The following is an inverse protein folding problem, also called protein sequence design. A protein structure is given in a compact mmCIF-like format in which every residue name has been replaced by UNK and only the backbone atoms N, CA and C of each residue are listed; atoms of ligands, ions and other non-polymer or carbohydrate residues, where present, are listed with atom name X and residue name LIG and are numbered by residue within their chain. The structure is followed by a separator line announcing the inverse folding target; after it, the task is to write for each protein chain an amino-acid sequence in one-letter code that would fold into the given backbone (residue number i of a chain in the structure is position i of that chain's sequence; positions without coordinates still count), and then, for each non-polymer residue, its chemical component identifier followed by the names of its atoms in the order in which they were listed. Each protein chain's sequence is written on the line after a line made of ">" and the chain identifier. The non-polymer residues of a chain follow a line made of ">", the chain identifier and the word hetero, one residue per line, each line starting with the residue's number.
data_IF_762683577457
#
_entry.id   IF_762683577457
#
_cell.length_a   1.000
_cell.length_b   1.000
_cell.length_c   1.000
_cell.angle_alpha   90.00
_cell.angle_beta   90.00
_cell.angle_gamma   90.00
#
_symmetry.space_group_name_H-M   'P 1'
#
loop_
_entity.id
_entity.type
_entity.pdbx_description
1 polymer ?
#
# COMPACT_ATOMS: atom_id res chain seq x y z
N UNK A 1 12.52 -11.61 14.57
CA UNK A 1 12.65 -11.56 13.47
C UNK A 1 12.93 -10.70 12.31
N UNK A 2 11.69 -9.50 12.18
CA UNK A 2 10.98 -8.98 11.21
C UNK A 2 12.38 -7.81 11.20
N UNK A 3 12.79 -7.22 11.95
CA UNK A 3 14.29 -6.59 11.34
C UNK A 3 15.38 -6.69 11.15
N UNK A 4 15.66 -8.15 11.52
CA UNK A 4 16.92 -8.85 11.33
C UNK A 4 16.93 -9.60 9.94
N UNK A 5 15.67 -10.14 9.61
CA UNK A 5 15.56 -11.10 8.44
C UNK A 5 16.11 -10.34 6.88
N UNK A 6 15.22 -9.27 6.62
CA UNK A 6 15.30 -8.07 5.20
C UNK A 6 17.27 -8.36 5.57
N UNK A 7 17.86 -7.75 6.49
CA UNK A 7 19.36 -7.23 6.59
C UNK A 7 20.35 -8.90 6.74
N UNK A 8 19.59 -9.86 6.36
CA UNK A 8 20.42 -10.87 6.84
C UNK A 8 21.29 -11.82 7.93
N UNK A 9 20.70 -11.17 9.06
CA UNK A 9 20.50 -11.24 10.39
C UNK A 9 22.10 -10.06 10.51
N UNK A 10 22.63 -9.06 9.57
CA UNK A 10 23.40 -7.97 10.09
C UNK A 10 22.90 -7.27 11.46
N UNK A 11 23.42 -7.76 12.36
CA UNK A 11 22.87 -6.82 13.98
C UNK A 11 22.62 -5.24 13.76
N UNK A 12 24.20 -5.17 13.48
CA UNK A 12 24.52 -3.68 13.41
C UNK A 12 23.72 -3.09 12.25
N UNK A 13 23.14 -3.15 11.10
CA UNK A 13 22.48 -3.10 9.85
C UNK A 13 20.52 -3.06 10.86
N UNK A 14 20.08 -4.15 11.06
CA UNK A 14 19.20 -4.14 12.01
C UNK A 14 19.10 -3.29 13.05
N UNK A 15 19.74 -3.29 13.86
CA UNK A 15 19.84 -2.12 15.08
C UNK A 15 19.54 -0.48 14.45
N UNK A 16 20.51 -0.12 13.20
CA UNK A 16 20.61 1.11 12.71
C UNK A 16 18.69 1.66 12.48
N UNK A 17 18.38 0.45 11.51
CA UNK A 17 17.29 0.49 10.94
C UNK A 17 15.82 0.60 12.02
N UNK A 18 16.18 -0.43 12.76
CA UNK A 18 15.29 -0.30 14.13
C UNK A 18 15.38 1.39 14.96
N UNK A 19 16.87 1.36 14.97
CA UNK A 19 16.52 2.94 15.51
C UNK A 19 15.82 4.31 14.58
N UNK A 20 16.13 4.22 13.50
CA UNK A 20 15.68 4.85 12.38
C UNK A 20 14.12 5.17 12.63
N UNK A 21 13.37 4.11 12.52
CA UNK A 21 11.91 3.26 12.81
C UNK A 21 11.49 3.91 14.04
N UNK A 22 12.03 4.01 15.37
CA UNK A 22 11.48 4.53 16.62
C UNK A 22 11.52 5.66 16.81
N UNK A 23 12.70 6.44 15.75
CA UNK A 23 12.67 8.24 15.57
C UNK A 23 11.46 8.29 14.77
N UNK A 24 11.14 7.61 13.33
CA UNK A 24 10.64 7.83 12.16
C UNK A 24 9.00 8.17 13.40
N UNK A 25 8.82 7.37 13.91
CA UNK A 25 6.94 6.78 14.58
C UNK A 25 6.93 7.99 15.72
N UNK A 26 8.18 8.18 16.06
CA UNK A 26 7.89 9.84 17.32
C UNK A 26 7.69 10.93 16.43
N UNK A 27 8.10 11.10 15.38
CA UNK A 27 8.22 12.48 14.54
C UNK A 27 7.06 12.57 13.57
N UNK A 28 6.60 11.07 13.48
CA UNK A 28 5.27 10.98 12.63
C UNK A 28 3.60 10.86 13.77
N UNK A 29 4.16 10.84 14.77
CA UNK A 29 3.33 11.02 15.63
C UNK A 29 2.06 9.58 15.99
N UNK A 30 2.36 8.51 15.48
CA UNK A 30 1.88 7.52 14.68
C UNK A 30 0.64 6.83 16.21
N UNK A 31 0.66 7.27 16.90
CA UNK A 31 -0.25 6.47 17.97
C UNK A 31 -1.41 7.63 18.32
N UNK A 32 -0.90 8.92 17.68
CA UNK A 32 -2.07 10.11 17.69
C UNK A 32 -2.79 9.74 16.49
N UNK A 33 -2.28 9.16 15.40
CA UNK A 33 -3.23 9.65 14.12
C UNK A 33 -4.64 9.29 14.38
N UNK A 34 -5.65 10.21 14.34
CA UNK A 34 -7.32 9.97 14.76
C UNK A 34 -7.46 9.39 13.30
N UNK A 35 -9.00 8.91 13.80
CA UNK A 35 -9.52 8.53 13.19
C UNK A 35 -10.89 9.48 12.47
N UNK A 36 -10.82 10.50 13.26
CA UNK A 36 -11.46 11.79 12.48
C UNK A 36 -10.94 12.44 11.56
N UNK A 37 -9.75 12.97 11.57
CA UNK A 37 -8.54 13.48 10.46
C UNK A 37 -8.87 12.29 9.36
N UNK A 38 -9.06 11.16 9.48
CA UNK A 38 -9.36 10.08 8.36
C UNK A 38 -10.12 10.04 7.80
N UNK A 39 -11.32 9.90 8.66
CA UNK A 39 -12.78 10.30 8.45
C UNK A 39 -12.94 10.23 6.72
N UNK A 40 -12.85 11.79 5.93
CA UNK A 40 -12.77 11.92 4.71
C UNK A 40 -12.33 11.17 3.76
N UNK A 41 -10.85 10.99 4.02
CA UNK A 41 -10.16 9.75 3.37
C UNK A 41 -11.20 8.25 3.11
N UNK A 42 -11.49 7.59 4.42
CA UNK A 42 -11.89 6.68 4.50
C UNK A 42 -13.50 6.66 3.94
N UNK A 43 -13.83 7.55 3.73
CA UNK A 43 -15.95 8.05 3.20
C UNK A 43 -15.73 7.51 1.93
N UNK A 44 -14.65 8.50 1.11
CA UNK A 44 -14.10 8.16 -0.18
C UNK A 44 -13.62 6.83 -0.79
N UNK A 45 -13.18 6.33 0.32
CA UNK A 45 -12.11 4.56 -0.19
C UNK A 45 -11.14 5.07 -0.81
N UNK A 46 -10.32 6.05 -0.19
CA UNK A 46 -8.76 6.25 -1.02
C UNK A 46 -7.76 4.76 -0.64
N UNK A 47 -7.88 4.08 0.71
CA UNK A 47 -7.48 3.55 1.07
C UNK A 47 -8.11 2.11 1.95
N UNK A 48 -8.27 0.84 1.98
CA UNK A 48 -8.61 0.15 2.91
C UNK A 48 -8.03 -1.63 2.66
N UNK A 49 -8.17 -2.23 3.92
CA UNK A 49 -7.76 -3.71 3.21
C UNK A 49 -8.86 -4.69 3.32
N UNK A 50 -8.73 -5.13 2.32
CA UNK A 50 -9.68 -6.33 2.08
C UNK A 50 -9.43 -7.32 1.11
N UNK A 51 -10.32 -8.86 1.37
CA UNK A 51 -10.07 -9.98 1.07
C UNK A 51 -8.74 -10.56 1.05
N UNK A 52 -8.23 -11.25 0.35
CA UNK A 52 -6.72 -11.73 0.38
C UNK A 52 -6.23 -12.41 -1.50
N UNK A 53 -4.72 -12.39 -1.31
CA UNK A 53 -4.36 -12.84 -2.99
C UNK A 53 -4.42 -14.24 -2.65
N UNK A 54 -4.09 -14.84 -4.39
CA UNK A 54 -3.87 -16.32 -4.33
C UNK A 54 -3.08 -16.98 -3.42
N UNK A 55 -2.28 -16.38 -2.73
CA UNK A 55 -1.58 -16.66 -1.82
C UNK A 55 -2.22 -16.59 -0.47
N UNK A 56 -2.91 -16.36 -0.36
CA UNK A 56 -3.55 -15.81 1.32
C UNK A 56 -3.07 -14.39 1.84
N UNK A 57 -2.61 -13.60 1.03
CA UNK A 57 -2.14 -12.82 1.92
C UNK A 57 -3.19 -11.46 1.65
N UNK A 58 -3.35 -10.75 2.75
CA UNK A 58 -4.26 -9.35 2.88
C UNK A 58 -4.09 -8.88 2.09
N UNK A 59 -4.72 -7.91 1.40
CA UNK A 59 -4.90 -6.98 0.21
C UNK A 59 -5.09 -5.41 0.61
N UNK A 60 -3.99 -4.48 0.43
CA UNK A 60 -4.42 -3.17 0.77
C UNK A 60 -4.64 -2.70 -0.43
N UNK A 61 -6.26 -2.22 -0.59
CA UNK A 61 -6.34 -1.28 -1.87
C UNK A 61 -5.94 -0.14 -2.12
N UNK A 62 -5.71 0.38 -2.77
CA UNK A 62 -5.39 2.17 -2.85
C UNK A 62 -6.57 2.60 -4.03
N UNK A 63 -7.32 3.55 -3.77
CA UNK A 63 -7.42 4.18 -4.74
C UNK A 63 -7.20 5.22 -5.64
N UNK A 64 -6.34 5.41 -6.75
CA UNK A 64 -5.95 6.49 -6.95
C UNK A 64 -6.40 7.42 -7.75
N UNK A 65 -7.68 6.75 -8.34
CA UNK A 65 -8.91 8.76 -8.54
C UNK A 65 -9.12 9.47 -7.31
N UNK A 66 -8.88 8.62 -5.98
CA UNK A 66 -9.40 9.67 -4.90
C UNK A 66 -8.40 10.15 -4.62
N UNK A 67 -6.39 9.82 -5.07
CA UNK A 67 -6.07 10.58 -4.47
C UNK A 67 -5.95 12.14 -4.98
N UNK A 68 -5.08 12.37 -3.88
CA UNK A 68 -5.28 13.95 -4.41
C UNK A 68 -3.47 14.29 -4.22
N UNK A 69 -2.90 15.70 -4.83
CA UNK A 69 -1.39 15.36 -5.12
C UNK A 69 -1.63 16.68 -3.10
N UNK A 70 -0.16 15.97 -3.06
CA UNK A 70 -0.37 16.71 -1.54
C UNK A 70 -0.41 16.79 -0.45
N UNK A 71 -1.31 15.94 -0.26
CA UNK A 71 -2.76 15.79 0.86
C UNK A 71 -2.00 14.36 1.75
N UNK A 72 -1.57 15.02 2.37
CA UNK A 72 -0.46 14.63 4.24
C UNK A 72 -0.91 13.46 4.38
N UNK A 73 -2.71 13.19 4.06
CA UNK A 73 -3.68 12.80 5.10
C UNK A 73 -3.27 11.45 4.47
N UNK A 74 -2.97 11.42 3.56
CA UNK A 74 -2.98 9.78 2.74
C UNK A 74 -1.45 9.20 3.23
N UNK A 75 -1.02 9.98 4.03
CA UNK A 75 0.16 8.99 4.51
C UNK A 75 0.08 8.74 5.75
N UNK A 76 -0.75 9.58 6.45
CA UNK A 76 -1.40 8.61 7.85
C UNK A 76 -2.53 7.76 7.75
N UNK A 77 -3.32 7.74 6.24
CA UNK A 77 -3.97 6.88 6.52
C UNK A 77 -3.22 5.04 5.96
N UNK A 78 -2.28 5.56 5.50
CA UNK A 78 -1.46 3.85 4.63
C UNK A 78 -0.93 4.04 5.78
N UNK A 79 -0.36 4.22 6.59
CA UNK A 79 0.31 4.31 8.22
C UNK A 79 -0.79 3.60 9.59
N UNK A 80 -1.79 4.12 9.05
CA UNK A 80 -3.19 3.54 10.23
C UNK A 80 -3.29 2.45 9.44
N UNK A 81 -3.31 2.13 8.74
CA UNK A 81 -3.79 0.34 7.84
C UNK A 81 -2.71 -0.18 8.22
N UNK A 82 -1.12 -0.25 8.01
CA UNK A 82 0.24 -0.72 8.14
C UNK A 82 -0.16 -1.22 9.98
N UNK A 83 -0.27 -0.49 11.01
CA UNK A 83 -0.36 -0.16 11.94
C UNK A 83 -1.30 -1.38 12.60
N UNK A 84 -2.66 -1.46 12.36
CA UNK A 84 -3.71 -2.08 12.28
C UNK A 84 -3.28 -3.55 11.95
N UNK A 85 -3.13 -3.29 10.46
CA UNK A 85 -2.65 -5.07 10.29
C UNK A 85 -1.43 -5.73 10.86
N UNK A 86 -0.50 -4.53 11.21
CA UNK A 86 0.89 -5.70 12.17
C UNK A 86 0.23 -5.69 13.22
N UNK A 87 -0.59 -5.26 13.67
CA UNK A 87 -0.91 -5.54 15.02
C UNK A 87 -1.67 -6.92 14.64
N UNK A 88 -2.71 -6.92 14.00
CA UNK A 88 -4.01 -8.06 14.21
C UNK A 88 -3.17 -9.27 13.11
N UNK A 89 -2.38 -8.75 12.37
CA UNK A 89 -1.82 -10.41 11.49
C UNK A 89 -0.08 -10.32 11.89
N UNK A 90 0.41 -10.05 13.08
CA UNK A 90 1.79 -9.55 13.60
C UNK A 90 2.82 -9.24 12.84
N UNK A 91 2.18 -8.29 11.61
CA UNK A 91 3.33 -7.78 10.62
C UNK A 91 3.14 -9.19 9.29
N UNK A 92 2.42 -9.76 9.18
CA UNK A 92 2.62 -10.72 7.86
C UNK A 92 2.57 -10.01 6.50
N UNK A 93 3.16 -10.43 5.73
CA UNK A 93 3.25 -9.76 4.16
C UNK A 93 1.61 -9.69 4.04
N UNK A 94 1.48 -8.93 3.07
CA UNK A 94 0.86 -8.29 2.23
C UNK A 94 0.71 -7.54 1.05
N UNK A 95 -0.19 -8.05 0.05
CA UNK A 95 -0.29 -7.24 -1.26
C UNK A 95 -1.03 -5.92 -1.53
N UNK A 96 -0.42 -4.93 -1.77
CA UNK A 96 -0.42 -3.20 -2.10
C UNK A 96 -0.71 -3.55 -3.33
N UNK A 97 -2.16 -3.37 -3.68
CA UNK A 97 -2.66 -2.99 -4.70
C UNK A 97 -3.14 -1.52 -5.21
N UNK A 98 -3.09 -1.02 -6.39
CA UNK A 98 -3.40 0.55 -6.80
C UNK A 98 -4.25 0.31 -8.11
N UNK A 99 -5.58 0.56 -7.75
CA UNK A 99 -6.54 0.78 -8.85
C UNK A 99 -6.20 2.07 -9.65
N UNK A 100 -5.97 2.07 -10.42
CA UNK A 100 -5.81 3.30 -11.38
C UNK A 100 -7.15 3.86 -12.33
N UNK A 101 -7.86 2.77 -11.92
CA UNK A 101 -9.59 2.87 -12.55
C UNK A 101 -9.77 5.07 -12.60
N UNK A 102 -9.66 5.63 -13.63
CA UNK A 102 -10.08 6.65 -13.66
C UNK A 102 -8.86 7.65 -13.42
N UNK A 103 -8.03 7.70 -12.85
CA UNK A 103 -7.00 7.88 -12.32
C UNK A 103 -5.75 9.04 -13.87
N UNK A 104 -5.19 9.85 -13.58
CA UNK A 104 -4.62 10.73 -14.38
C UNK A 104 -3.55 11.21 -13.92
N UNK A 105 -2.78 12.05 -14.47
CA UNK A 105 -1.71 13.05 -13.89
C UNK A 105 -1.62 13.57 -12.85
N UNK A 106 -3.13 14.20 -12.64
CA UNK A 106 -3.40 14.79 -11.30
C UNK A 106 -3.80 13.76 -9.98
N UNK A 107 -3.46 12.75 -10.11
CA UNK A 107 -3.59 11.56 -8.99
C UNK A 107 -1.85 11.20 -8.55
N UNK A 108 -1.19 11.28 -9.63
CA UNK A 108 0.12 10.78 -9.64
C UNK A 108 1.38 11.79 -8.64
N UNK A 109 0.75 11.34 -7.54
CA UNK A 109 1.88 12.10 -6.35
C UNK A 109 3.07 11.11 -6.17
N UNK A 110 4.32 12.07 -6.29
CA UNK A 110 5.56 10.91 -6.41
C UNK A 110 6.16 11.37 -5.20
N UNK A 111 5.88 12.21 -3.83
CA UNK A 111 6.06 12.17 -2.58
C UNK A 111 5.57 10.97 -1.96
N UNK A 112 4.04 10.60 -2.13
CA UNK A 112 3.32 9.89 -1.44
C UNK A 112 3.91 8.18 -1.66
N UNK A 113 4.39 8.37 -3.16
CA UNK A 113 4.96 7.14 -3.58
C UNK A 113 6.38 6.92 -2.88
N UNK A 114 7.29 7.95 -2.91
CA UNK A 114 8.57 7.26 -2.60
C UNK A 114 8.00 7.14 -0.80
N UNK A 115 7.15 7.71 -0.09
CA UNK A 115 6.32 7.74 1.23
C UNK A 115 6.54 6.27 1.58
N UNK A 116 5.48 5.43 0.86
CA UNK A 116 5.16 4.16 0.71
C UNK A 116 6.35 3.48 0.39
N UNK A 117 7.41 3.53 -0.24
CA UNK A 117 8.40 2.54 -0.41
C UNK A 117 9.15 2.69 0.78
N UNK A 118 9.63 3.93 0.88
CA UNK A 118 10.25 4.08 2.60
C UNK A 118 9.53 3.51 3.71
N UNK A 119 8.21 3.37 3.78
CA UNK A 119 7.42 2.26 4.92
C UNK A 119 7.78 1.36 4.75
N UNK A 120 7.81 0.66 3.30
CA UNK A 120 7.84 -0.78 3.75
C UNK A 120 9.04 -0.75 3.85
N UNK A 121 10.41 -0.56 3.37
CA UNK A 121 11.47 -0.58 3.14
C UNK A 121 12.00 -0.35 4.93
N UNK A 122 11.40 0.57 6.09
CA UNK A 122 12.56 0.91 6.75
C UNK A 122 11.81 0.73 7.78
N UNK A 123 10.28 0.85 7.93
CA UNK A 123 9.59 1.29 8.94
C UNK A 123 8.56 0.67 9.12
N UNK A 124 8.09 -0.90 7.99
CA UNK A 124 7.57 -1.85 8.14
C UNK A 124 8.18 -3.06 7.09
N UNK A 125 9.13 -3.00 7.72
CA UNK A 125 10.15 -4.54 6.72
C UNK A 125 9.10 -5.65 6.73
N UNK A 126 9.50 -6.81 5.84
CA UNK A 126 8.79 -7.49 5.26
C UNK A 126 7.30 -7.65 5.21
N UNK A 127 6.30 -6.86 5.23
CA UNK A 127 5.43 -6.44 5.28
C UNK A 127 5.34 -6.18 3.80
N UNK A 128 5.72 -6.05 2.72
CA UNK A 128 5.61 -6.04 1.37
C UNK A 128 5.77 -7.21 0.70
N UNK A 129 4.55 -7.81 0.09
CA UNK A 129 5.02 -9.16 -0.57
C UNK A 129 4.36 -8.74 -1.75
N UNK A 130 3.67 -7.87 -2.42
CA UNK A 130 3.53 -7.59 -4.08
C UNK A 130 3.13 -6.38 -4.01
N UNK A 131 3.45 -5.72 -5.12
CA UNK A 131 2.72 -4.59 -5.56
C UNK A 131 2.18 -4.74 -7.01
N UNK A 132 0.81 -4.59 -7.10
CA UNK A 132 0.36 -4.28 -7.97
C UNK A 132 -0.79 -3.18 -8.51
N UNK A 133 -0.21 -3.16 -10.23
CA UNK A 133 -1.13 -1.47 -10.60
C UNK A 133 -1.60 -2.36 -11.79
N UNK A 134 -3.23 -1.67 -11.39
CA UNK A 134 -4.38 -2.18 -12.00
C UNK A 134 -4.88 -1.34 -13.08
N UNK A 135 -4.97 -1.67 -14.48
CA UNK A 135 -5.34 -0.49 -15.85
C UNK A 135 -4.65 0.96 -15.70
N UNK A 136 -3.33 0.13 -15.36
CA UNK A 136 -2.37 1.61 -15.57
C UNK A 136 -2.94 2.62 -16.95
N UNK A 137 -3.18 3.67 -16.88
CA UNK A 137 -3.17 4.94 -17.72
C UNK A 137 -1.77 5.28 -18.10
N UNK A 138 -1.91 5.03 -19.65
CA UNK A 138 -0.32 5.29 -20.37
C UNK A 138 0.40 6.73 -20.14
N UNK A 139 -0.39 8.03 -19.85
CA UNK A 139 0.22 9.10 -19.31
C UNK A 139 0.68 8.74 -18.43
N UNK A 140 0.93 7.92 -17.41
CA UNK A 140 1.39 7.55 -16.10
C UNK A 140 2.69 6.59 -16.14
N UNK A 141 3.18 6.34 -17.51
CA UNK A 141 4.43 5.45 -17.59
C UNK A 141 5.43 6.21 -17.34
N UNK A 142 5.65 7.40 -17.17
CA UNK A 142 6.88 7.87 -17.09
C UNK A 142 6.79 8.05 -15.45
N UNK A 143 5.99 8.21 -15.10
CA UNK A 143 5.84 8.45 -13.36
C UNK A 143 6.05 6.97 -12.94
N UNK A 144 5.59 5.87 -13.37
CA UNK A 144 5.88 4.67 -12.81
C UNK A 144 7.36 4.75 -13.38
N UNK A 145 7.77 4.45 -14.10
CA UNK A 145 9.42 4.50 -14.38
C UNK A 145 10.36 5.48 -13.51
N UNK A 146 9.58 6.47 -12.63
CA UNK A 146 10.97 7.12 -11.89
C UNK A 146 10.35 6.26 -10.55
N UNK A 147 8.97 6.01 -10.23
CA UNK A 147 8.90 5.22 -8.92
C UNK A 147 9.56 4.14 -8.85
N UNK A 148 10.25 3.31 -9.93
CA UNK A 148 11.12 2.00 -10.39
C UNK A 148 11.97 2.36 -9.87
N UNK A 149 12.71 3.27 -10.46
CA UNK A 149 13.78 3.77 -9.83
C UNK A 149 14.29 3.98 -8.57
N UNK A 150 13.44 3.91 -7.88
CA UNK A 150 13.89 3.92 -5.96
C UNK A 150 13.73 3.34 -5.74
N UNK A 151 13.28 1.82 -6.33
CA UNK A 151 13.10 0.32 -5.82
C UNK A 151 14.93 -0.15 -6.04
N UNK A 152 15.03 -1.04 -5.39
CA UNK A 152 16.28 -1.98 -5.46
C UNK A 152 15.49 -3.44 -6.59
N UNK A 153 16.43 -4.18 -6.86
CA UNK A 153 16.21 -5.19 -7.36
C UNK A 153 14.81 -6.36 -7.20
N UNK A 154 15.28 -6.46 -6.31
CA UNK A 154 14.20 -7.40 -5.17
C UNK A 154 12.93 -6.85 -5.14
N UNK A 155 12.86 -5.70 -4.59
CA UNK A 155 11.14 -4.90 -5.07
C UNK A 155 10.83 -4.20 -6.18
N UNK A 156 11.59 -4.16 -7.26
CA UNK A 156 11.32 -4.62 -8.32
C UNK A 156 10.91 -5.60 -8.95
N UNK A 157 11.17 -6.70 -8.54
CA UNK A 157 10.66 -8.00 -8.68
C UNK A 157 9.00 -8.25 -8.38
N UNK A 158 8.58 -7.24 -7.20
CA UNK A 158 7.15 -7.63 -6.61
C UNK A 158 6.22 -6.09 -7.32
N UNK A 159 6.93 -5.36 -8.07
CA UNK A 159 6.05 -4.38 -9.12
C UNK A 159 5.35 -5.15 -10.28
N UNK A 160 4.41 -5.26 -10.57
CA UNK A 160 3.74 -5.91 -12.00
C UNK A 160 2.35 -4.90 -12.10
N UNK A 161 2.17 -4.53 -13.48
CA UNK A 161 1.00 -4.19 -14.30
C UNK A 161 0.16 -5.28 -14.56
N UNK A 162 -1.00 -5.04 -13.91
CA UNK A 162 -2.37 -5.80 -14.35
C UNK A 162 -3.14 -5.34 -15.13
N UNK A 163 -4.03 -6.11 -15.96
CA UNK A 163 -5.04 -5.58 -16.04
C UNK A 163 -6.55 -6.44 -15.66
N UNK A 164 -7.82 -6.15 -16.57
CA UNK A 164 -9.17 -6.20 -16.40
C UNK A 164 -8.39 -8.12 -16.43
N UNK A 165 -8.13 -8.53 -17.70
CA UNK A 165 -7.78 -10.27 -17.85
C UNK A 165 -6.50 -10.87 -17.47
N UNK A 166 -5.95 -9.75 -16.84
CA UNK A 166 -4.61 -10.73 -15.98
C UNK A 166 -4.63 -10.67 -14.33
N UNK A 167 -5.59 -9.55 -13.66
CA UNK A 167 -5.55 -9.81 -12.19
C UNK A 167 -6.33 -11.08 -11.24
N UNK A 168 -7.07 -11.81 -12.22
CA UNK A 168 -7.36 -12.90 -11.89
C UNK A 168 -6.13 -13.97 -11.64
N UNK A 169 -5.23 -13.67 -11.98
CA UNK A 169 -3.87 -14.63 -11.68
C UNK A 169 -3.39 -15.00 -10.55
N UNK A 170 -3.61 -13.23 -9.81
CA UNK A 170 -3.41 -12.79 -8.46
C UNK A 170 -3.85 -12.78 -7.38
N UNK A 171 -5.48 -12.61 -7.96
CA UNK A 171 -6.82 -11.77 -6.78
C UNK A 171 -8.07 -12.71 -7.01
N UNK A 172 -8.56 -13.60 -6.23
CA UNK A 172 -9.79 -14.63 -7.06
C UNK A 172 -10.87 -13.32 -6.67
N UNK A 173 -12.04 -13.71 -7.96
CA UNK A 173 -13.08 -12.82 -8.53
C UNK A 173 -13.73 -12.50 -7.48
N UNK A 174 -13.91 -13.69 -5.85
CA UNK A 174 -14.92 -13.10 -4.86
C UNK A 174 -14.15 -12.02 -4.02
N UNK A 175 -13.20 -11.55 -4.52
CA UNK A 175 -12.50 -10.30 -3.47
C UNK A 175 -12.59 -9.39 -4.90
N UNK A 176 -12.53 -9.19 -6.01
CA UNK A 176 -12.51 -8.32 -6.88
C UNK A 176 -13.55 -7.30 -7.12
N UNK A 177 -13.69 -6.16 -7.01
CA UNK A 177 -14.61 -5.20 -7.33
C UNK A 177 -15.45 -5.60 -8.85
N UNK A 178 -16.23 -5.12 -8.85
CA UNK A 178 -17.58 -5.40 -10.06
C UNK A 178 -16.57 -4.71 -10.84
N UNK A 179 -15.79 -3.62 -10.93
CA UNK A 179 -15.39 -2.81 -12.26
C UNK A 179 -14.40 -3.53 -12.89
N UNK A 180 -13.40 -4.27 -11.80
CA UNK A 180 -12.30 -4.95 -12.24
C UNK A 180 -12.76 -6.47 -12.36
N UNK A 181 -14.08 -6.63 -12.65
CA UNK A 181 -14.34 -8.32 -13.28
C UNK A 181 -15.01 -9.23 -12.22
N UNK A 182 -14.82 -8.91 -10.53
CA UNK A 182 -15.04 -9.76 -9.68
C UNK A 182 -16.47 -9.95 -9.46
N UNK A 183 -17.19 -9.73 -8.11
CA UNK A 183 -17.87 -9.86 -7.32
C UNK A 183 -18.30 -9.18 -6.15
N UNK A 184 -16.89 -8.18 -5.33
CA UNK A 184 -17.29 -7.68 -4.62
C UNK A 184 -18.20 -6.19 -4.93
N UNK A 185 -19.34 -6.12 -3.95
CA UNK A 185 -20.18 -4.87 -4.52
C UNK A 185 -19.82 -4.12 -2.93
N UNK A 186 -19.32 -3.05 -3.37
CA UNK A 186 -19.60 -1.93 -2.22
C UNK A 186 -20.88 -1.39 -2.13
N UNK A 187 -21.30 -1.58 -1.40
CA UNK A 187 -22.57 -0.96 -0.73
C UNK A 187 -22.18 0.42 0.20
N UNK A 188 -22.48 1.76 -0.13
CA UNK A 188 -22.57 2.50 0.81
C UNK A 188 -22.36 2.30 2.09
N UNK A 189 -22.73 1.32 2.94
CA UNK A 189 -22.77 1.54 4.26
C UNK A 189 -21.77 -0.01 4.90
N UNK A 190 -21.20 -0.70 4.41
CA UNK A 190 -20.63 -1.65 5.12
C UNK A 190 -19.21 -2.02 5.03
N UNK A 191 -18.31 -0.89 5.49
CA UNK A 191 -16.74 -0.95 5.91
C UNK A 191 -17.17 0.10 7.36
N UNK A 192 -17.61 -0.48 8.77
CA UNK A 192 -17.51 0.50 9.78
C UNK A 192 -15.70 0.10 9.53
N UNK A 193 -14.91 0.95 9.91
CA UNK A 193 -13.57 1.10 10.39
C UNK A 193 -12.93 -0.05 10.49
#
# INVERSE_FOLDING_TARGET
>A
MTFLAPYKMDVDIAFAVLLECLKWRTSFDVHHISLLELKPLLDRRLAYIHGKDLNGRSILWINMSQHRSGDRAAEKLLVYWLERHTTERHGAPLTVFFDMTASGLQNMDLDFMKFLLRAFKYYYPCCLASLLVFENPSVLNASWKLVRSWMDSDTQRLLQHVTRTSVPNFIPPLFLPLHMGGEVRFNSFHLFY
#
